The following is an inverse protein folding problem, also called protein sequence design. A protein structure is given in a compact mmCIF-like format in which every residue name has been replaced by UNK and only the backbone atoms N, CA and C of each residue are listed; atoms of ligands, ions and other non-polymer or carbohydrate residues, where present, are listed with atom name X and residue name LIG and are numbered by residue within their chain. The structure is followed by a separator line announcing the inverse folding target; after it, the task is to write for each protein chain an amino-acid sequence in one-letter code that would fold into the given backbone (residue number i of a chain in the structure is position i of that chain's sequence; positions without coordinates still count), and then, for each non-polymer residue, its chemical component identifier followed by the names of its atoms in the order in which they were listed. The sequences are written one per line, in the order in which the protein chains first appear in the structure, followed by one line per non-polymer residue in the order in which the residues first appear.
data_IF_182240844334
#
_entry.id   IF_182240844334
#
_cell.length_a   1.000
_cell.length_b   1.000
_cell.length_c   1.000
_cell.angle_alpha   90.00
_cell.angle_beta   90.00
_cell.angle_gamma   90.00
#
_symmetry.space_group_name_H-M   'P 1'
#
loop_
_entity.id
_entity.type
_entity.pdbx_description
1 polymer ?
#
# COMPACT_ATOMS: atom_id res chain seq x y z
N UNK A 1 -16.82 27.12 -18.18
CA UNK A 1 -15.38 27.25 -18.45
C UNK A 1 -14.73 27.04 -16.82
N UNK A 2 -14.82 27.72 -15.80
CA UNK A 2 -14.38 27.29 -14.58
C UNK A 2 -15.12 26.27 -13.53
N UNK A 3 -16.23 25.68 -14.10
CA UNK A 3 -16.62 24.47 -13.64
C UNK A 3 -15.76 23.21 -14.23
N UNK A 4 -15.36 22.99 -14.97
CA UNK A 4 -14.20 21.69 -15.28
C UNK A 4 -13.26 22.10 -14.63
N UNK A 5 -12.92 22.90 -13.93
CA UNK A 5 -11.47 22.86 -12.39
C UNK A 5 -11.94 22.71 -11.87
N UNK A 6 -13.46 22.86 -11.35
CA UNK A 6 -14.16 22.44 -9.87
C UNK A 6 -14.11 20.73 -10.02
N UNK A 7 -13.83 20.06 -11.27
CA UNK A 7 -14.62 18.64 -11.42
C UNK A 7 -13.19 18.39 -11.45
N UNK A 8 -11.92 18.68 -11.45
CA UNK A 8 -10.79 17.93 -11.84
C UNK A 8 -10.21 17.60 -10.75
N UNK A 9 -9.99 15.96 -10.91
CA UNK A 9 -9.23 15.45 -9.62
C UNK A 9 -7.81 16.12 -9.45
N UNK A 10 -7.45 16.09 -8.40
CA UNK A 10 -6.25 16.91 -8.05
C UNK A 10 -5.07 15.38 -8.12
N UNK A 11 -4.15 15.72 -8.53
CA UNK A 11 -2.59 14.74 -8.57
C UNK A 11 -2.37 14.14 -6.83
N UNK A 12 -2.37 13.07 -6.85
CA UNK A 12 -2.21 12.64 -5.34
C UNK A 12 -1.10 11.59 -5.45
N UNK A 13 -0.42 11.59 -4.07
CA UNK A 13 0.31 10.63 -3.20
C UNK A 13 0.11 9.76 -2.57
N UNK A 14 -0.03 8.64 -2.91
CA UNK A 14 -0.55 7.48 -1.42
C UNK A 14 0.64 6.55 -1.62
N UNK A 15 0.62 5.84 -0.38
CA UNK A 15 1.99 4.71 0.30
C UNK A 15 1.50 3.00 -0.11
N UNK A 16 2.33 2.81 -0.31
CA UNK A 16 1.55 1.33 -0.55
C UNK A 16 2.66 0.56 0.16
N UNK A 17 2.65 -1.02 0.26
CA UNK A 17 3.28 -1.73 0.67
C UNK A 17 2.90 -3.29 -0.11
N UNK A 18 3.50 -3.95 -0.73
CA UNK A 18 4.15 -5.32 -1.08
C UNK A 18 4.23 -5.82 0.20
N UNK A 19 3.65 -7.28 0.51
CA UNK A 19 3.90 -7.27 2.06
C UNK A 19 4.64 -8.95 1.60
N UNK A 20 4.60 -8.93 3.15
CA UNK A 20 5.70 -10.54 3.08
C UNK A 20 5.21 -11.61 2.01
N UNK A 21 3.89 -11.65 2.75
CA UNK A 21 2.70 -13.17 1.87
C UNK A 21 3.11 -13.14 0.28
N UNK A 22 3.12 -11.96 -0.43
CA UNK A 22 3.02 -11.86 -1.60
C UNK A 22 4.48 -11.85 -2.15
N UNK A 23 5.56 -11.10 -1.26
CA UNK A 23 6.72 -11.19 -2.12
C UNK A 23 7.46 -13.04 -1.50
N UNK A 24 6.94 -13.37 -0.69
CA UNK A 24 7.53 -14.93 -0.44
C UNK A 24 7.00 -15.58 -1.43
N UNK A 25 5.85 -15.74 -2.08
CA UNK A 25 5.33 -16.57 -3.01
C UNK A 25 5.52 -15.54 -4.75
N UNK A 26 6.83 -14.59 -4.52
CA UNK A 26 6.87 -14.47 -6.16
C UNK A 26 6.16 -13.21 -6.96
N UNK A 27 4.91 -12.99 -6.33
CA UNK A 27 4.11 -12.04 -6.68
C UNK A 27 4.27 -10.34 -7.07
N UNK A 28 5.15 -9.87 -6.79
CA UNK A 28 5.81 -8.73 -6.87
C UNK A 28 5.76 -8.50 -8.17
N UNK A 29 6.35 -8.97 -8.81
CA UNK A 29 6.01 -8.60 -10.58
C UNK A 29 5.02 -8.53 -10.98
N UNK A 30 3.84 -9.28 -10.47
CA UNK A 30 2.69 -9.14 -10.90
C UNK A 30 1.75 -7.89 -10.60
N UNK A 31 2.08 -7.63 -8.90
CA UNK A 31 1.63 -6.40 -8.51
C UNK A 31 1.69 -5.22 -9.14
N UNK A 32 3.28 -5.16 -9.80
CA UNK A 32 3.65 -4.47 -10.08
C UNK A 32 3.69 -4.09 -11.40
N UNK A 33 2.82 -5.24 -12.24
CA UNK A 33 2.40 -4.73 -13.55
C UNK A 33 1.15 -4.47 -13.63
N UNK A 34 -0.16 -4.95 -12.64
CA UNK A 34 -0.81 -4.46 -12.12
C UNK A 34 -1.18 -2.74 -11.48
N UNK A 35 0.22 -2.14 -11.13
CA UNK A 35 0.11 -1.14 -10.44
C UNK A 35 0.11 0.03 -12.11
N UNK A 36 0.84 -0.23 -12.79
CA UNK A 36 0.95 0.17 -14.01
C UNK A 36 -0.22 0.15 -15.03
N UNK A 37 -0.60 -0.92 -14.77
CA UNK A 37 -1.33 -1.21 -15.90
C UNK A 37 -2.99 -0.31 -15.74
N UNK A 38 -2.83 0.01 -13.69
CA UNK A 38 -3.86 0.80 -13.52
C UNK A 38 -3.85 2.61 -14.05
N UNK A 39 -2.36 2.09 -13.94
CA UNK A 39 -2.32 4.42 -14.31
C UNK A 39 -1.02 4.57 -13.68
N UNK A 40 -1.07 4.02 -12.70
CA UNK A 40 -0.31 4.85 -11.49
C UNK A 40 1.03 5.25 -12.34
N UNK A 41 2.27 6.33 -11.76
CA UNK A 41 3.38 6.45 -11.74
C UNK A 41 3.95 5.56 -10.23
N UNK A 42 5.17 5.63 -10.38
CA UNK A 42 5.37 4.45 -9.71
C UNK A 42 6.70 5.94 -9.07
N UNK A 43 6.51 6.92 -8.28
CA UNK A 43 7.81 8.09 -7.82
C UNK A 43 8.97 7.18 -7.10
N UNK A 44 8.52 6.03 -6.47
CA UNK A 44 9.68 5.53 -5.53
C UNK A 44 9.39 4.61 -5.48
N UNK A 45 10.61 3.21 -5.21
CA UNK A 45 10.72 1.86 -4.88
C UNK A 45 11.73 1.75 -4.03
N UNK A 46 11.79 0.55 -2.55
CA UNK A 46 12.81 0.60 -2.27
C UNK A 46 12.16 -1.08 -1.34
N UNK A 47 13.01 -2.07 -1.72
CA UNK A 47 13.06 -3.35 -0.69
C UNK A 47 13.56 -3.52 0.44
N UNK A 48 13.17 -4.03 1.63
CA UNK A 48 13.55 -4.37 3.18
C UNK A 48 13.15 -5.06 3.63
N UNK A 49 13.23 -5.54 4.64
CA UNK A 49 12.76 -5.99 5.59
C UNK A 49 12.89 -5.16 7.17
N UNK A 50 11.39 -5.58 7.40
CA UNK A 50 11.87 -4.11 8.54
C UNK A 50 12.17 -5.43 9.89
N UNK A 51 12.70 -4.37 10.96
CA UNK A 51 12.57 -5.18 12.33
C UNK A 51 10.92 -4.89 12.87
N UNK A 52 10.83 -5.85 13.76
CA UNK A 52 9.81 -5.55 14.68
C UNK A 52 9.86 -4.18 15.65
N UNK A 53 10.30 -3.49 15.86
CA UNK A 53 10.21 -1.97 16.25
C UNK A 53 10.21 -1.11 14.95
N UNK A 54 10.51 -1.19 14.02
CA UNK A 54 10.21 -0.91 12.70
C UNK A 54 8.77 -0.92 12.01
N UNK A 55 8.23 -2.25 12.35
CA UNK A 55 6.94 -2.73 11.94
C UNK A 55 5.85 -1.76 13.34
N UNK A 56 6.20 -1.87 14.17
CA UNK A 56 5.75 -1.49 15.49
C UNK A 56 5.74 0.25 15.31
N UNK A 57 6.48 0.64 15.10
CA UNK A 57 6.52 2.73 14.52
C UNK A 57 5.79 2.62 13.69
N UNK A 58 5.51 2.01 12.40
CA UNK A 58 4.78 2.34 11.61
C UNK A 58 3.23 2.08 11.53
N UNK A 59 3.00 1.16 12.41
CA UNK A 59 1.48 0.78 12.83
C UNK A 59 1.64 1.26 14.89
N UNK A 60 2.21 2.23 14.62
CA UNK A 60 1.77 2.95 15.98
C UNK A 60 0.43 3.30 16.88
N UNK A 61 -0.57 3.84 15.62
CA UNK A 61 -1.56 3.92 15.55
C UNK A 61 -2.75 2.76 16.28
N UNK A 62 -2.05 1.43 16.02
CA UNK A 62 -2.92 0.31 16.47
C UNK A 62 -2.36 -0.02 18.03
N UNK A 63 -1.31 0.36 18.56
CA UNK A 63 -0.33 -0.24 19.30
C UNK A 63 -1.35 -1.07 20.32
N UNK A 64 -2.67 -0.03 20.85
CA UNK A 64 -3.56 -0.65 21.88
C UNK A 64 -4.52 -1.74 21.11
N UNK A 65 -4.22 -1.96 20.16
CA UNK A 65 -5.53 -3.50 19.58
C UNK A 65 -4.45 -4.81 19.76
N UNK A 66 -5.60 -5.62 19.98
CA UNK A 66 -5.88 -7.17 20.33
C UNK A 66 -4.47 -7.64 19.23
N UNK A 67 -4.82 -7.53 17.50
CA UNK A 67 -3.90 -7.64 16.90
C UNK A 67 -2.77 -7.13 16.51
N UNK A 68 -2.23 -5.85 17.26
CA UNK A 68 -0.69 -5.47 16.90
C UNK A 68 0.45 -5.90 16.60
N UNK A 69 0.36 -6.96 18.09
CA UNK A 69 1.58 -7.89 17.81
C UNK A 69 1.60 -8.96 17.04
N UNK A 70 0.45 -9.49 16.46
CA UNK A 70 0.66 -10.70 15.36
C UNK A 70 0.77 -9.60 13.86
N UNK A 71 0.31 -8.39 13.66
CA UNK A 71 0.60 -7.61 12.66
C UNK A 71 2.37 -7.25 12.35
N UNK A 72 2.79 -6.94 13.64
CA UNK A 72 3.94 -6.39 13.64
C UNK A 72 5.00 -7.70 13.33
N UNK A 73 4.69 -8.68 14.31
CA UNK A 73 5.62 -9.84 13.35
C UNK A 73 4.94 -10.68 12.53
N UNK A 74 4.21 -10.13 11.68
CA UNK A 74 3.95 -10.59 10.19
C UNK A 74 4.57 -9.99 9.46
N UNK A 75 4.78 -8.39 9.29
CA UNK A 75 5.35 -7.13 8.64
C UNK A 75 6.64 -7.17 8.85
N UNK A 76 7.24 -8.02 10.30
CA UNK A 76 9.04 -7.76 9.68
C UNK A 76 9.22 -9.42 9.76
N UNK A 77 8.46 -10.27 9.36
CA UNK A 77 8.84 -12.13 9.40
C UNK A 77 9.50 -12.00 7.88
N UNK A 78 9.43 -11.39 6.66
CA UNK A 78 10.11 -11.27 5.42
C UNK A 78 10.62 -10.15 4.68
N UNK A 79 10.77 -9.96 3.31
CA UNK A 79 11.12 -9.05 2.58
C UNK A 79 9.62 -8.18 2.32
N UNK A 80 9.38 -7.07 1.74
CA UNK A 80 8.90 -6.02 1.44
C UNK A 80 9.02 -5.45 0.86
N UNK A 81 8.32 -4.70 -0.60
CA UNK A 81 8.21 -3.27 -1.34
C UNK A 81 7.59 -2.31 -0.93
N UNK A 82 8.06 -1.19 -0.84
CA UNK A 82 7.27 -0.26 -0.03
C UNK A 82 7.45 1.01 -0.90
N UNK A 83 6.49 1.23 -1.39
CA UNK A 83 6.30 2.46 -2.76
C UNK A 83 5.55 3.85 -2.70
N UNK A 84 5.60 4.59 -3.81
CA UNK A 84 4.90 5.78 -3.69
C UNK A 84 4.93 6.05 -4.89
N UNK A 85 3.04 6.24 -5.28
CA UNK A 85 2.23 6.18 -6.02
C UNK A 85 1.55 7.05 -6.25
N UNK A 86 1.44 7.43 -7.77
CA UNK A 86 0.84 8.87 -7.75
C UNK A 86 -0.01 8.59 -8.87
N UNK A 87 -1.08 9.28 -8.98
CA UNK A 87 -1.96 9.68 -9.98
C UNK A 87 -3.66 10.62 -9.44
N UNK A 88 -4.05 10.86 -10.25
CA UNK A 88 -5.29 11.64 -9.75
C UNK A 88 -6.05 10.56 -9.01
N UNK A 89 -6.23 11.05 -7.31
CA UNK A 89 -7.55 10.58 -6.43
C UNK A 89 -6.48 9.23 -6.02
N UNK A 90 -5.37 9.16 -6.11
CA UNK A 90 -4.21 7.84 -5.81
C UNK A 90 -5.07 7.09 -4.64
N UNK A 91 -5.42 7.64 -3.63
CA UNK A 91 -5.65 6.82 -2.11
C UNK A 91 -7.11 6.13 -2.56
N UNK A 92 -7.68 6.30 -3.49
CA UNK A 92 -8.70 5.84 -3.15
C UNK A 92 -8.90 4.73 -4.70
N UNK A 93 -7.50 5.38 -5.55
CA UNK A 93 -7.81 4.22 -6.83
C UNK A 93 -7.03 3.73 -6.36
N UNK A 94 -5.91 3.46 -5.58
CA UNK A 94 -5.22 2.17 -5.10
C UNK A 94 -6.14 1.41 -4.34
N UNK A 95 -7.37 1.49 -3.28
CA UNK A 95 -7.73 1.34 -2.65
C UNK A 95 -8.67 0.24 -3.43
N UNK A 96 -9.07 0.82 -4.57
CA UNK A 96 -10.41 -0.10 -5.37
C UNK A 96 -9.40 -1.17 -6.53
N UNK A 97 -7.87 -0.74 -6.73
CA UNK A 97 -7.27 -1.07 -7.22
C UNK A 97 -6.82 -2.76 -6.47
N UNK A 98 -6.90 -1.94 -5.06
CA UNK A 98 -6.26 -3.39 -4.30
C UNK A 98 -7.76 -4.67 -4.02
N UNK A 99 -8.82 -3.80 -3.60
CA UNK A 99 -9.87 -4.47 -3.32
C UNK A 99 -9.99 -4.84 -2.14
N UNK A 100 -11.47 -5.35 -1.69
CA UNK A 100 -11.64 -5.17 -0.07
C UNK A 100 -10.46 -5.89 0.56
N UNK A 101 -10.38 -5.56 2.24
CA UNK A 101 -9.54 -6.35 3.16
C UNK A 101 -9.56 -7.35 2.84
N UNK A 102 -10.63 -8.07 2.86
CA UNK A 102 -10.90 -9.43 2.94
C UNK A 102 -10.82 -10.00 1.60
N UNK A 103 -10.01 -10.97 0.90
CA UNK A 103 -10.04 -11.14 -0.38
C UNK A 103 -11.19 -11.80 -0.84
N UNK A 104 -11.74 -12.78 0.07
CA UNK A 104 -12.94 -13.40 -0.27
C UNK A 104 -14.43 -12.68 -1.34
N UNK A 105 -14.18 -11.59 -0.43
CA UNK A 105 -15.19 -10.42 -0.22
C UNK A 105 -14.97 -9.37 -1.51
N UNK A 106 -13.64 -9.20 -2.13
CA UNK A 106 -12.83 -8.67 -2.88
C UNK A 106 -13.35 -8.90 -4.70
N UNK A 107 -13.36 -8.29 -5.02
CA UNK A 107 -14.17 -8.38 -6.80
C UNK A 107 -12.74 -9.20 -7.69
N UNK A 108 -13.32 -9.67 -8.16
CA UNK A 108 -12.70 -9.94 -9.58
C UNK A 108 -11.93 -9.21 -10.54
N UNK A 109 -10.41 -9.82 -10.46
CA UNK A 109 -9.77 -8.72 -11.00
C UNK A 109 -8.85 -7.61 -10.10
N UNK A 110 -9.32 -7.53 -8.70
CA UNK A 110 -8.28 -6.72 -7.59
C UNK A 110 -7.17 -7.76 -7.59
N UNK A 111 -6.62 -7.10 -6.91
CA UNK A 111 -4.89 -7.33 -6.10
C UNK A 111 -5.39 -8.53 -5.04
N UNK A 112 -6.51 -8.33 -3.95
CA UNK A 112 -6.74 -8.86 -3.08
C UNK A 112 -7.31 -10.04 -3.49
N UNK A 113 -8.04 -10.38 -4.76
CA UNK A 113 -9.15 -11.53 -5.04
C UNK A 113 -8.38 -12.45 -5.49
N UNK A 114 -7.49 -12.12 -6.24
CA UNK A 114 -6.80 -13.06 -7.16
C UNK A 114 -5.67 -13.43 -6.47
N UNK A 115 -4.79 -12.64 -5.36
CA UNK A 115 -4.05 -13.04 -4.76
C UNK A 115 -3.71 -13.33 -3.62
N UNK A 116 -5.07 -12.72 -3.15
CA UNK A 116 -4.95 -12.47 -1.56
C UNK A 116 -5.39 -13.97 -0.90
N UNK A 117 -5.27 -14.27 0.53
CA UNK A 117 -5.35 -15.84 0.63
C UNK A 117 -6.37 -15.39 1.87
N UNK A 118 -6.25 -14.34 2.55
CA UNK A 118 -7.32 -14.61 4.15
C UNK A 118 -6.66 -12.91 4.43
N UNK A 119 -7.56 -12.49 5.41
CA UNK A 119 -7.47 -10.72 5.68
C UNK A 119 -5.96 -10.84 6.33
N UNK A 120 -5.64 -11.70 7.27
CA UNK A 120 -3.82 -11.32 7.52
C UNK A 120 -2.90 -11.40 5.99
N UNK A 121 -3.58 -12.30 5.05
CA UNK A 121 -2.18 -12.62 3.93
C UNK A 121 -2.94 -11.64 2.87
N UNK A 122 -3.50 -10.69 2.76
CA UNK A 122 -4.15 -9.88 1.46
C UNK A 122 -2.88 -9.08 0.67
N UNK A 123 -2.22 -9.56 0.65
CA UNK A 123 -0.96 -9.04 -0.37
C UNK A 123 -0.52 -7.73 -0.20
N UNK A 124 -1.17 -6.44 0.02
CA UNK A 124 -1.00 -4.88 -0.25
C UNK A 124 -1.37 -5.00 1.44
N UNK A 125 -0.59 -2.91 1.31
CA UNK A 125 -1.01 -2.07 2.21
C UNK A 125 -1.44 -0.56 1.62
N UNK A 126 -2.21 -0.15 1.70
CA UNK A 126 -2.10 1.31 1.12
C UNK A 126 -3.17 2.76 2.14
N UNK A 127 -2.59 3.50 2.00
CA UNK A 127 -3.03 4.27 2.69
C UNK A 127 -4.25 4.80 2.84
N UNK A 128 -5.21 5.45 3.88
CA UNK A 128 -6.51 5.03 3.73
C UNK A 128 -7.23 6.49 3.25
N UNK A 129 -6.08 7.98 4.24
CA UNK A 129 -6.41 9.44 3.88
C UNK A 129 -5.19 10.20 3.95
N UNK A 130 -5.37 11.23 3.36
CA UNK A 130 -4.01 12.39 2.94
C UNK A 130 -3.12 12.09 4.03
N UNK A 131 -3.45 12.75 5.38
CA UNK A 131 -2.89 12.45 6.59
C UNK A 131 -2.08 11.32 6.72
N UNK A 132 -2.59 10.35 6.66
CA UNK A 132 -2.05 8.87 6.70
C UNK A 132 -0.99 8.35 5.65
N UNK A 133 -1.90 9.30 4.28
CA UNK A 133 -0.34 8.93 3.12
C UNK A 133 0.42 10.01 3.69
N UNK A 134 0.70 11.01 4.25
CA UNK A 134 1.66 12.02 4.59
C UNK A 134 2.33 10.92 5.15
N UNK A 135 1.95 10.80 6.35
CA UNK A 135 3.26 9.80 7.54
C UNK A 135 3.99 8.62 7.10
N UNK A 136 2.67 7.96 6.29
CA UNK A 136 3.23 6.43 6.05
C UNK A 136 4.51 6.93 5.27
N UNK A 137 4.45 7.94 3.73
CA UNK A 137 5.49 8.09 2.79
C UNK A 137 7.03 8.70 3.90
N UNK A 138 6.33 9.91 4.75
CA UNK A 138 7.61 9.82 5.36
C UNK A 138 8.40 8.70 6.40
N UNK A 139 7.43 8.22 6.47
CA UNK A 139 8.32 7.17 7.63
C UNK A 139 8.91 6.36 6.52
N UNK A 140 8.94 5.73 5.70
CA UNK A 140 9.78 4.93 4.84
C UNK A 140 11.04 5.87 3.78
N UNK A 141 10.34 7.04 2.81
CA UNK A 141 11.09 7.80 2.06
C UNK A 141 11.67 8.92 2.69
N UNK A 142 12.80 9.50 2.07
CA UNK A 142 13.05 10.98 2.65
C UNK A 142 12.61 12.24 1.32
N UNK A 143 12.58 13.27 1.48
CA UNK A 143 12.38 14.28 0.21
C UNK A 143 13.49 14.02 -0.80
N UNK A 144 14.53 13.55 -1.33
CA UNK A 144 15.04 13.33 -2.04
C UNK A 144 14.80 12.08 -2.74
N UNK A 145 13.75 11.18 -1.99
CA UNK A 145 13.76 9.85 -2.88
C UNK A 145 12.44 10.16 -3.61
N UNK A 146 12.10 11.07 -3.26
CA UNK A 146 10.31 11.03 -3.93
C UNK A 146 10.57 12.80 -5.00
N UNK A 147 11.58 12.80 -5.68
CA UNK A 147 11.76 13.68 -7.01
C UNK A 147 11.25 13.41 -8.28
#
# INVERSE_FOLDING_TARGET
MYLLEEFSVALERTFAIIKPDAVSRGQQGEILSRIHKAGFKIIAIKSMRLTKEEAGGFYAVHRERPFFGELTDFMSSGKIFALVLEADGAILKWRDTMGATDPKNAAPGTIRRDLGTSIGNNCTHGSDAPETAAFEIGYFFSGLELI
#
